data_IF_818254706756
#
_entry.id   IF_818254706756
#
_cell.length_a   1.000
_cell.length_b   1.000
_cell.length_c   1.000
_cell.angle_alpha   90.00
_cell.angle_beta   90.00
_cell.angle_gamma   90.00
#
_symmetry.space_group_name_H-M   'P 1'
#
loop_
_entity.id
_entity.type
_entity.pdbx_description
1 polymer ?
#
# COMPACT_ATOMS: atom_id res chain seq x y z
N UNK A 1 4.39 -27.32 -21.26
CA UNK A 1 4.39 -26.28 -21.36
C UNK A 1 4.71 -25.20 -21.60
N UNK A 2 3.78 -24.59 -21.84
CA UNK A 2 4.77 -23.47 -22.87
C UNK A 2 5.50 -23.16 -22.64
N UNK A 3 6.33 -23.00 -23.04
CA UNK A 3 7.48 -22.13 -22.91
C UNK A 3 8.16 -21.90 -21.91
N UNK A 4 8.09 -22.59 -21.03
CA UNK A 4 8.44 -22.32 -19.65
C UNK A 4 10.11 -22.38 -19.66
N UNK A 5 10.58 -23.41 -20.88
CA UNK A 5 11.79 -23.56 -20.68
C UNK A 5 13.24 -22.17 -20.76
N UNK A 6 11.99 -21.22 -21.20
CA UNK A 6 12.42 -20.08 -21.46
C UNK A 6 12.63 -18.65 -20.14
N UNK A 7 11.87 -19.49 -19.15
CA UNK A 7 11.95 -18.24 -17.66
C UNK A 7 13.01 -18.38 -17.19
N UNK A 8 13.00 -17.60 -16.84
CA UNK A 8 14.37 -17.31 -15.80
C UNK A 8 13.93 -16.75 -14.23
N UNK A 9 14.68 -18.14 -13.43
CA UNK A 9 13.93 -18.05 -11.96
C UNK A 9 14.45 -16.83 -11.42
N UNK A 10 13.26 -16.40 -10.45
CA UNK A 10 13.31 -14.77 -10.21
C UNK A 10 14.37 -15.20 -8.45
N UNK A 11 14.66 -13.39 -8.36
CA UNK A 11 15.28 -13.62 -7.23
C UNK A 11 14.48 -13.06 -6.37
N UNK A 12 14.70 -13.76 -5.00
CA UNK A 12 14.08 -13.55 -4.25
C UNK A 12 14.06 -11.73 -3.68
N UNK A 13 12.78 -10.94 -3.34
CA UNK A 13 13.06 -9.63 -3.44
C UNK A 13 12.09 -9.30 -2.13
N UNK A 14 12.43 -8.12 -1.55
CA UNK A 14 11.72 -7.71 -0.68
C UNK A 14 10.33 -6.94 -1.36
N UNK A 15 9.12 -6.73 -0.59
CA UNK A 15 8.32 -5.71 -0.73
C UNK A 15 8.58 -4.55 -0.83
N UNK A 16 9.50 -4.16 0.55
CA UNK A 16 9.79 -2.68 0.98
C UNK A 16 10.79 -2.22 -0.62
N UNK A 17 11.83 -2.95 -1.04
CA UNK A 17 11.97 -2.57 -1.93
C UNK A 17 11.67 -2.56 -3.52
N UNK A 18 10.62 -3.62 -3.46
CA UNK A 18 10.71 -4.02 -4.73
C UNK A 18 8.80 -4.17 -4.89
N UNK A 19 7.87 -3.19 -4.55
CA UNK A 19 6.23 -3.89 -4.47
C UNK A 19 5.66 -4.35 -6.03
N UNK A 20 4.62 -4.68 -5.61
CA UNK A 20 3.72 -5.74 -6.95
C UNK A 20 2.90 -5.19 -7.32
N UNK A 21 2.17 -5.25 -9.02
CA UNK A 21 1.29 -4.47 -8.97
C UNK A 21 0.20 -5.75 -9.31
N UNK A 22 -0.98 -5.87 -8.57
CA UNK A 22 -2.00 -6.89 -8.81
C UNK A 22 -2.57 -6.03 -10.28
N UNK A 23 -2.86 -6.80 -11.03
CA UNK A 23 -3.62 -6.43 -12.30
C UNK A 23 -4.56 -7.11 -12.61
N UNK A 24 -5.27 -6.12 -14.06
CA UNK A 24 -6.70 -7.38 -14.40
C UNK A 24 -6.22 -8.66 -14.55
N UNK A 25 -7.33 -9.79 -15.14
CA UNK A 25 -6.51 -11.25 -15.36
C UNK A 25 -5.51 -11.85 -14.28
N UNK A 26 -5.86 -11.62 -13.30
CA UNK A 26 -4.95 -12.02 -12.16
C UNK A 26 -3.58 -11.91 -12.25
N UNK A 27 -2.82 -11.12 -13.07
CA UNK A 27 -1.59 -10.63 -13.21
C UNK A 27 -0.95 -10.44 -11.93
N UNK A 28 0.36 -10.73 -11.88
CA UNK A 28 1.07 -9.84 -10.65
C UNK A 28 2.38 -9.54 -11.13
N UNK A 29 3.08 -8.04 -11.29
CA UNK A 29 4.55 -7.19 -11.75
C UNK A 29 4.96 -6.84 -11.10
N UNK A 30 6.54 -7.37 -10.69
CA UNK A 30 7.45 -6.82 -9.77
C UNK A 30 7.60 -5.37 -10.21
N UNK A 31 7.80 -4.62 -9.46
CA UNK A 31 7.93 -3.03 -10.15
C UNK A 31 9.37 -2.54 -9.61
N UNK A 32 9.86 -1.72 -10.21
CA UNK A 32 11.23 -1.18 -10.05
C UNK A 32 11.76 -1.09 -8.76
N UNK A 33 12.52 -0.90 -8.35
CA UNK A 33 12.99 -0.42 -6.76
C UNK A 33 12.26 1.04 -6.25
N UNK A 34 12.00 1.13 -5.47
CA UNK A 34 11.02 1.88 -4.34
C UNK A 34 12.10 2.74 -3.62
N UNK A 35 12.17 3.67 -4.39
CA UNK A 35 12.81 4.96 -3.32
C UNK A 35 12.44 5.54 -2.22
N UNK A 36 13.28 5.90 -1.31
CA UNK A 36 13.09 6.26 -0.02
C UNK A 36 13.11 7.26 0.63
N UNK A 37 12.76 8.77 -0.82
CA UNK A 37 13.29 9.65 -0.42
C UNK A 37 11.78 10.80 -1.67
N UNK A 38 12.32 12.00 -1.82
CA UNK A 38 11.75 12.56 -2.43
C UNK A 38 10.99 12.17 -4.33
N UNK A 39 12.12 10.96 -4.25
CA UNK A 39 12.02 10.36 -5.88
C UNK A 39 10.97 9.72 -5.84
N UNK A 40 10.09 9.59 -4.79
CA UNK A 40 8.98 8.21 -4.41
C UNK A 40 7.81 9.32 -4.97
N UNK A 41 7.61 10.25 -4.84
CA UNK A 41 6.79 11.08 -5.52
C UNK A 41 6.18 10.62 -7.22
N UNK A 42 7.61 10.78 -8.02
CA UNK A 42 7.79 10.38 -9.66
C UNK A 42 7.55 8.67 -9.57
N UNK A 43 8.25 8.59 -8.71
CA UNK A 43 7.82 6.54 -9.05
C UNK A 43 6.01 6.22 -8.62
N UNK A 44 5.29 7.00 -7.69
CA UNK A 44 3.98 6.75 -7.82
C UNK A 44 3.35 7.25 -9.43
N UNK A 45 3.86 8.06 -10.11
CA UNK A 45 3.34 8.78 -11.10
C UNK A 45 3.65 7.87 -12.49
N UNK A 46 4.76 7.48 -12.44
CA UNK A 46 5.20 6.28 -13.41
C UNK A 46 4.52 5.08 -13.23
N UNK A 47 4.57 4.77 -11.87
CA UNK A 47 3.47 3.62 -11.95
C UNK A 47 2.33 3.14 -12.41
N UNK A 48 1.64 4.73 -11.50
CA UNK A 48 -0.01 5.26 -12.33
C UNK A 48 -0.42 4.97 -14.12
N UNK A 49 0.83 5.67 -14.31
CA UNK A 49 0.86 5.92 -15.88
C UNK A 49 0.94 4.33 -16.60
N UNK A 50 2.05 3.61 -15.95
CA UNK A 50 2.40 2.47 -16.51
C UNK A 50 1.43 0.95 -16.75
N UNK A 51 0.31 1.51 -15.64
CA UNK A 51 -0.26 0.32 -15.30
C UNK A 51 -2.08 1.00 -15.68
N UNK A 52 -2.16 2.43 -16.31
CA UNK A 52 -3.04 3.04 -16.53
C UNK A 52 -4.48 2.14 -16.69
N UNK A 53 -4.27 1.01 -17.74
CA UNK A 53 -4.68 0.03 -18.53
C UNK A 53 -5.87 -0.69 -17.18
N UNK A 54 -5.42 -0.78 -16.30
CA UNK A 54 -5.74 -1.73 -15.07
C UNK A 54 -7.18 -1.11 -14.11
N UNK A 55 -6.83 0.76 -14.54
CA UNK A 55 -7.80 1.02 -13.76
C UNK A 55 -8.18 1.17 -12.65
N UNK A 56 -9.79 0.72 -11.95
CA UNK A 56 -10.00 1.16 -10.51
C UNK A 56 -9.26 -0.93 -9.94
N UNK A 57 -9.29 -1.22 -11.05
CA UNK A 57 -8.86 -3.03 -10.56
C UNK A 57 -7.83 -2.92 -10.16
N UNK A 58 -6.39 -2.13 -10.45
CA UNK A 58 -5.04 -2.41 -10.15
C UNK A 58 -5.07 -1.77 -8.32
N UNK A 59 -3.80 -2.76 -8.15
CA UNK A 59 -3.67 -2.46 -6.93
C UNK A 59 -2.07 -2.98 -6.47
N UNK A 60 -1.42 -1.86 -5.63
CA UNK A 60 -0.26 -2.14 -5.48
C UNK A 60 -0.26 -2.58 -3.94
N UNK A 61 0.76 -4.14 -4.10
CA UNK A 61 1.32 -4.38 -2.54
C UNK A 61 2.94 -3.87 -2.26
N UNK A 62 2.23 -3.17 -1.29
CA UNK A 62 3.86 -2.17 -1.08
C UNK A 62 3.86 -2.76 0.80
N UNK A 63 4.91 -2.32 1.16
CA UNK A 63 5.45 -2.57 2.97
C UNK A 63 6.56 -1.44 3.32
N UNK A 64 5.81 -0.71 4.38
CA UNK A 64 6.47 0.47 4.98
C UNK A 64 6.87 0.05 6.20
N UNK A 65 8.43 0.61 7.00
CA UNK A 65 8.19 0.82 8.24
C UNK A 65 8.18 2.39 8.61
N UNK A 66 7.64 2.14 9.66
CA UNK A 66 7.30 3.25 10.68
C UNK A 66 8.22 3.42 12.04
N UNK A 67 8.67 4.84 12.25
CA UNK A 67 9.36 5.31 13.72
C UNK A 67 8.74 5.91 14.48
N UNK A 68 7.69 6.64 13.83
CA UNK A 68 6.38 7.86 14.76
C UNK A 68 4.98 7.43 13.53
N UNK A 69 4.55 8.79 14.37
CA UNK A 69 2.90 8.75 13.88
C UNK A 69 2.67 9.39 12.33
N UNK A 70 1.86 8.70 11.67
CA UNK A 70 1.97 9.35 10.05
C UNK A 70 1.61 10.96 10.35
N UNK A 71 2.08 11.73 9.25
CA UNK A 71 2.11 12.92 9.61
C UNK A 71 0.90 13.67 8.43
N UNK A 72 0.05 12.83 7.78
CA UNK A 72 -1.19 13.26 7.27
C UNK A 72 -2.03 12.22 7.31
N UNK A 73 -3.38 12.19 6.84
CA UNK A 73 -4.44 11.73 6.43
C UNK A 73 -4.11 11.23 4.54
N UNK A 74 -4.78 10.05 3.95
CA UNK A 74 -4.93 9.86 2.93
C UNK A 74 -6.21 9.25 3.07
N UNK A 75 -6.75 8.64 1.63
CA UNK A 75 -7.85 8.72 1.40
C UNK A 75 -7.65 8.39 -0.46
N UNK A 76 -8.55 6.73 -0.48
CA UNK A 76 -8.74 5.68 -1.81
C UNK A 76 -9.90 6.09 -2.24
N UNK A 77 -9.94 6.90 -3.41
CA UNK A 77 -11.17 6.74 -3.52
C UNK A 77 -11.51 5.22 -4.62
N UNK A 78 -10.54 4.99 -5.13
CA UNK A 78 -10.79 3.93 -6.21
C UNK A 78 -11.31 2.22 -5.59
N UNK A 79 -10.91 2.47 -4.67
CA UNK A 79 -11.29 0.75 -3.63
C UNK A 79 -10.70 0.77 -2.33
N UNK A 80 -10.86 -0.88 -1.85
CA UNK A 80 -10.87 -0.65 -0.38
C UNK A 80 -9.46 -0.88 -0.16
N UNK A 81 -8.39 -0.30 0.91
CA UNK A 81 -7.41 -0.90 1.07
C UNK A 81 -7.09 -2.01 2.57
N UNK A 82 -6.15 -2.86 1.86
CA UNK A 82 -6.02 -3.49 3.27
C UNK A 82 -4.88 -3.33 3.95
N UNK A 83 -4.17 -3.43 5.02
CA UNK A 83 -3.81 -2.98 5.94
C UNK A 83 -3.19 -3.98 6.66
N UNK A 84 -1.84 -4.48 7.18
CA UNK A 84 -1.67 -5.58 7.70
C UNK A 84 -0.30 -5.27 8.64
N UNK A 85 -0.60 -5.06 9.95
CA UNK A 85 0.39 -4.94 10.87
C UNK A 85 1.79 -6.36 10.56
N UNK A 86 3.09 -6.39 10.53
CA UNK A 86 3.82 -7.19 10.04
C UNK A 86 4.58 -7.27 11.36
N UNK A 87 4.98 -6.07 12.46
CA UNK A 87 5.89 -6.14 12.97
C UNK A 87 5.46 -4.52 14.18
N UNK A 88 5.89 -4.97 15.29
CA UNK A 88 5.79 -4.22 15.94
C UNK A 88 3.89 -3.61 16.55
N UNK A 89 3.80 -2.53 16.45
CA UNK A 89 2.43 -2.12 16.35
C UNK A 89 2.07 -1.06 16.25
N UNK A 90 0.67 -0.67 15.58
CA UNK A 90 0.25 0.32 14.82
C UNK A 90 -1.34 0.71 15.30
N UNK A 91 -1.91 2.21 15.43
CA UNK A 91 -3.12 2.35 15.71
C UNK A 91 -3.90 2.94 14.59
N UNK A 92 -4.12 2.26 13.63
CA UNK A 92 -5.62 2.77 12.39
C UNK A 92 -6.41 3.64 12.86
N UNK A 93 -6.47 4.48 12.61
CA UNK A 93 -7.82 5.92 12.80
C UNK A 93 -8.43 6.17 11.41
N UNK A 94 -9.78 6.15 11.42
CA UNK A 94 -10.35 5.94 10.47
C UNK A 94 -11.34 6.64 11.10
N UNK A 95 -11.84 7.99 9.71
CA UNK A 95 -13.11 8.86 9.90
C UNK A 95 -13.81 8.07 9.31
N UNK A 96 -15.13 7.85 10.58
CA UNK A 96 -16.34 6.71 9.83
C UNK A 96 -17.94 7.79 10.22
N UNK A 97 -18.39 8.27 9.74
CA UNK A 97 -19.85 8.52 10.43
C UNK A 97 -19.51 9.84 10.96
N UNK A 98 -18.54 10.95 10.41
CA UNK A 98 -18.10 11.89 11.32
C UNK A 98 -17.01 11.66 12.30
N UNK A 99 -16.86 10.70 13.11
CA UNK A 99 -16.47 9.88 14.01
C UNK A 99 -15.16 9.58 13.76
N UNK A 100 -13.39 8.94 15.00
CA UNK A 100 -12.39 9.15 14.18
C UNK A 100 -12.67 7.50 15.15
N UNK A 101 -12.56 6.30 14.57
CA UNK A 101 -12.79 4.49 15.10
C UNK A 101 -10.91 4.49 15.03
N UNK A 102 -10.61 3.85 16.41
CA UNK A 102 -9.25 3.54 15.96
C UNK A 102 -9.38 2.00 16.39
N UNK A 103 -7.99 1.60 15.71
CA UNK A 103 -8.05 -0.02 15.85
C UNK A 103 -6.65 0.35 15.75
N UNK A 104 -6.37 -1.25 16.84
CA UNK A 104 -4.78 -1.28 16.98
C UNK A 104 -4.42 -2.44 16.73
N UNK A 105 -3.57 -2.30 15.76
CA UNK A 105 -2.92 -3.70 15.00
C UNK A 105 -1.63 -3.87 15.87
N UNK A 106 -2.14 -5.40 15.97
CA UNK A 106 -0.49 -6.37 16.56
C UNK A 106 -0.12 -7.19 15.47
N UNK A 107 1.00 -7.69 15.41
CA UNK A 107 1.95 -8.88 14.24
C UNK A 107 0.78 -10.11 13.69
N UNK A 108 0.42 -9.60 12.49
CA UNK A 108 -0.16 -10.71 11.76
C UNK A 108 -2.34 -10.13 11.59
N UNK A 109 -2.43 -9.53 12.72
CA UNK A 109 -3.71 -8.57 12.25
C UNK A 109 -3.70 -7.33 11.23
N UNK A 110 -4.95 -7.33 10.97
CA UNK A 110 -4.90 -6.49 9.34
C UNK A 110 -6.52 -5.56 9.72
N UNK A 111 -6.71 -4.58 9.29
CA UNK A 111 -8.18 -3.49 9.13
C UNK A 111 -8.45 -3.88 7.23
N UNK A 112 -9.01 -2.99 7.37
CA UNK A 112 -9.60 -2.55 5.99
C UNK A 112 -10.02 -1.19 5.95
N UNK A 113 -9.46 -0.70 5.04
CA UNK A 113 -10.73 0.74 4.45
C UNK A 113 -11.24 0.94 3.99
N UNK A 114 -12.00 1.07 3.98
CA UNK A 114 -13.59 1.10 2.68
C UNK A 114 -13.10 2.41 2.10
N UNK A 115 -13.53 1.84 0.28
CA UNK A 115 -13.19 3.26 -0.35
C UNK A 115 -13.64 4.63 0.22
N UNK A 116 -13.27 5.37 -0.60
CA UNK A 116 -13.49 7.02 0.23
C UNK A 116 -13.18 7.54 1.50
N UNK A 117 -12.60 6.51 2.33
CA UNK A 117 -12.69 6.50 4.42
C UNK A 117 -11.29 7.40 4.41
N UNK A 118 -11.26 8.56 4.63
CA UNK A 118 -9.87 8.97 5.36
C UNK A 118 -9.71 8.04 6.31
N UNK A 119 -8.04 8.29 6.72
CA UNK A 119 -7.53 7.17 7.40
C UNK A 119 -5.74 7.81 8.25
N UNK A 120 -5.42 7.69 9.17
CA UNK A 120 -4.21 8.15 9.59
C UNK A 120 -3.40 6.85 10.62
N UNK A 121 -2.51 6.69 10.79
CA UNK A 121 -1.88 5.88 11.92
C UNK A 121 -0.87 6.24 12.94
N UNK A 122 -1.50 6.28 13.95
CA UNK A 122 -0.34 6.28 15.30
C UNK A 122 0.68 4.99 15.41
N UNK A 123 1.98 5.70 15.26
CA UNK A 123 2.57 4.30 15.63
C UNK A 123 3.75 4.85 16.84
N UNK A 124 3.43 4.08 18.29
CA UNK A 124 3.95 4.67 19.33
C UNK A 124 5.64 4.11 19.39
N UNK A 125 5.59 3.19 18.44
CA UNK A 125 7.63 2.75 18.92
C UNK A 125 8.19 2.39 17.76
N UNK A 126 7.36 1.62 16.67
CA UNK A 126 7.95 1.15 15.76
C UNK A 126 7.10 -0.05 15.10
N UNK A 127 6.85 0.10 13.75
CA UNK A 127 5.89 -0.60 12.98
C UNK A 127 6.37 -0.80 11.58
N UNK A 128 5.95 -2.28 11.10
CA UNK A 128 6.28 -2.21 9.60
C UNK A 128 4.99 -2.66 9.14
N UNK A 129 3.95 -2.38 7.86
CA UNK A 129 2.78 -2.33 7.28
C UNK A 129 2.95 -3.18 5.92
N UNK A 130 1.88 -3.70 5.78
CA UNK A 130 1.86 -4.37 4.19
C UNK A 130 0.72 -3.95 4.29
N UNK A 131 0.48 -3.27 2.90
CA UNK A 131 -0.76 -2.63 2.02
C UNK A 131 -0.78 -2.57 0.80
N UNK A 132 -2.45 -2.96 0.60
CA UNK A 132 -2.96 -3.36 -0.94
C UNK A 132 -3.44 -2.30 -0.77
N UNK A 133 -3.17 -1.23 -2.19
CA UNK A 133 -3.47 -0.46 -2.47
C UNK A 133 -4.15 -0.33 -3.69
N UNK A 134 -5.85 0.34 -3.76
CA UNK A 134 -6.24 0.60 -5.05
C UNK A 134 -5.90 2.70 -5.26
N UNK A 135 -4.61 2.74 -5.58
CA UNK A 135 -4.23 4.14 -5.43
C UNK A 135 -4.55 5.02 -6.41
N UNK A 136 -5.48 4.56 -7.68
CA UNK A 136 -5.75 5.36 -8.60
C UNK A 136 -6.94 6.96 -8.13
N UNK A 137 -6.82 8.27 -7.95
CA UNK A 137 -6.64 8.88 -7.36
C UNK A 137 -6.59 9.43 -5.77
N UNK A 138 -5.95 9.00 -5.28
CA UNK A 138 -5.24 8.91 -3.81
C UNK A 138 -5.29 10.27 -3.34
N UNK A 139 -6.32 11.13 -2.34
CA UNK A 139 -5.87 12.40 -1.90
C UNK A 139 -5.37 12.07 -0.54
N UNK A 140 -4.30 13.18 0.31
CA UNK A 140 -3.82 13.38 1.10
C UNK A 140 -4.25 15.21 2.04
N UNK A 141 -4.56 15.26 3.13
CA UNK A 141 -4.21 16.37 3.80
C UNK A 141 -3.52 16.24 4.89
N UNK A 142 -2.86 17.36 5.93
CA UNK A 142 -2.41 17.25 7.17
C UNK A 142 -3.55 16.92 8.21
N UNK A 143 -2.93 15.99 9.01
CA UNK A 143 -3.37 15.97 10.66
C UNK A 143 -3.49 17.01 11.06
#
# INVERSE_FOLDING_TARGET
MAGGGLQTAMTARTLESHPIHLGKGATAVPQPEFPRDERAIQWYRDYGARHADDGEEGRLVSCYGFAEDWPGWEMHPAGAEVVVCLEGSMTLIQKIGGEEVRTTLKPGEYAINPPGTWHTADVPEAATGLFITAGAGTQHRPR
#
